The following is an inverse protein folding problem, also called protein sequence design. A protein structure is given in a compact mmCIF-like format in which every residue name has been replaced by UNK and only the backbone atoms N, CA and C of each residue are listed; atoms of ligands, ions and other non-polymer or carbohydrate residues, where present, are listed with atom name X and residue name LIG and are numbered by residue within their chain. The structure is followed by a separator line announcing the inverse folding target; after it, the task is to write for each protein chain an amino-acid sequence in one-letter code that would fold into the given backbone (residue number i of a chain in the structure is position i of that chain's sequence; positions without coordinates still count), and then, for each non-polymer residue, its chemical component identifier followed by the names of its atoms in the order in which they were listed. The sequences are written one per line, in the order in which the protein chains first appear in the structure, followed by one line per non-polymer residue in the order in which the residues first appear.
data_IF_790350576986
#
_entry.id   IF_790350576986
#
_cell.length_a   1.000
_cell.length_b   1.000
_cell.length_c   1.000
_cell.angle_alpha   90.00
_cell.angle_beta   90.00
_cell.angle_gamma   90.00
#
_symmetry.space_group_name_H-M   'P 1'
#
loop_
_entity.id
_entity.type
_entity.pdbx_description
1 polymer ?
#
# COMPACT_ATOMS: atom_id res chain seq x y z
N UNK A 1 -3.04 -13.22 18.30
CA UNK A 1 -2.23 -14.63 18.29
C UNK A 1 -1.64 -14.84 16.80
N UNK A 2 0.36 -15.13 16.95
CA UNK A 2 0.91 -14.68 16.03
C UNK A 2 0.72 -16.63 15.59
N UNK A 3 0.50 -16.53 14.72
CA UNK A 3 0.63 -18.16 13.70
C UNK A 3 1.95 -18.42 12.85
N UNK A 4 2.74 -17.17 12.95
CA UNK A 4 3.73 -17.39 11.90
C UNK A 4 4.37 -18.58 12.16
N UNK A 5 4.84 -19.64 11.52
CA UNK A 5 5.76 -21.00 11.02
C UNK A 5 6.68 -20.83 10.47
N UNK A 6 7.91 -20.84 11.13
CA UNK A 6 9.08 -21.08 10.85
C UNK A 6 9.58 -22.85 10.72
N UNK A 7 10.05 -23.40 9.65
CA UNK A 7 10.48 -24.63 9.03
C UNK A 7 11.45 -25.04 10.39
N UNK A 8 11.57 -26.07 10.51
CA UNK A 8 13.01 -26.23 11.19
C UNK A 8 14.11 -26.66 10.45
N UNK A 9 14.68 -26.09 11.12
CA UNK A 9 16.07 -25.74 10.02
C UNK A 9 16.16 -25.15 8.82
N UNK A 10 15.16 -24.07 9.13
CA UNK A 10 15.35 -22.75 7.90
C UNK A 10 16.14 -21.80 8.17
N UNK A 11 17.00 -21.35 7.26
CA UNK A 11 17.98 -20.34 7.60
C UNK A 11 17.80 -19.33 6.48
N UNK A 12 17.92 -18.08 6.66
CA UNK A 12 18.01 -16.98 5.89
C UNK A 12 18.77 -16.76 5.10
N UNK A 13 18.70 -17.10 3.59
CA UNK A 13 19.56 -17.29 2.94
C UNK A 13 20.30 -16.03 2.60
N UNK A 14 19.98 -14.86 3.13
CA UNK A 14 20.86 -13.54 2.39
C UNK A 14 20.85 -12.76 3.96
N UNK A 15 21.97 -12.26 3.90
CA UNK A 15 22.42 -10.96 5.14
C UNK A 15 21.03 -9.96 4.51
N UNK A 16 20.99 -9.53 6.21
CA UNK A 16 19.90 -7.84 6.15
C UNK A 16 20.52 -7.12 5.05
N UNK A 17 22.09 -6.43 5.08
CA UNK A 17 22.08 -5.83 3.45
C UNK A 17 21.33 -6.13 1.99
N UNK A 18 21.76 -7.57 1.68
CA UNK A 18 21.44 -8.56 1.05
C UNK A 18 19.97 -8.61 0.12
N UNK A 19 19.45 -8.98 1.38
CA UNK A 19 17.69 -8.41 1.51
C UNK A 19 17.66 -7.00 1.15
N UNK A 20 17.89 -5.96 1.76
CA UNK A 20 17.50 -4.51 1.57
C UNK A 20 17.71 -4.16 0.00
N UNK A 21 18.82 -4.90 -1.02
CA UNK A 21 19.10 -4.76 -2.39
C UNK A 21 18.34 -5.64 -3.02
N UNK A 22 18.05 -6.84 -2.38
CA UNK A 22 16.97 -7.58 -3.15
C UNK A 22 15.42 -7.04 -3.33
N UNK A 23 14.67 -6.50 -2.09
CA UNK A 23 13.89 -6.08 -2.30
C UNK A 23 14.06 -4.69 -3.08
N UNK A 24 14.94 -3.87 -2.97
CA UNK A 24 15.18 -2.64 -3.69
C UNK A 24 15.27 -3.31 -5.32
N UNK A 25 16.05 -4.40 -5.69
CA UNK A 25 16.04 -4.75 -7.27
C UNK A 25 14.65 -5.27 -7.80
N UNK A 26 13.69 -6.02 -6.49
CA UNK A 26 12.21 -6.77 -7.23
C UNK A 26 11.32 -5.01 -7.44
N UNK A 27 11.73 -4.19 -6.90
CA UNK A 27 10.78 -3.01 -6.59
C UNK A 27 10.82 -2.72 -8.18
N UNK A 28 12.21 -2.02 -8.45
CA UNK A 28 12.31 -1.38 -9.61
C UNK A 28 12.45 -2.15 -10.48
N UNK A 29 12.36 -3.21 -10.64
CA UNK A 29 11.86 -4.47 -12.01
C UNK A 29 10.13 -4.36 -12.33
N UNK A 30 9.87 -4.58 -11.10
CA UNK A 30 8.21 -4.94 -10.94
C UNK A 30 7.92 -3.33 -11.77
N UNK A 31 8.18 -2.38 -10.95
CA UNK A 31 7.61 -1.06 -11.72
C UNK A 31 7.78 -1.18 -12.76
N UNK A 32 8.86 -1.08 -13.29
CA UNK A 32 9.24 -0.83 -14.43
C UNK A 32 8.50 -1.73 -15.79
N UNK A 33 8.59 -3.31 -15.47
CA UNK A 33 7.30 -4.25 -16.07
C UNK A 33 6.73 -4.29 -16.39
N UNK A 34 5.57 -3.23 -14.96
CA UNK A 34 4.09 -3.14 -15.17
C UNK A 34 4.21 -2.14 -15.83
N UNK A 35 4.70 -0.68 -15.53
CA UNK A 35 4.43 0.32 -16.23
C UNK A 35 4.31 -0.05 -17.99
N UNK A 36 5.91 -0.23 -18.22
CA UNK A 36 5.73 -0.58 -19.80
C UNK A 36 4.82 -1.35 -20.08
N UNK A 37 4.17 -2.58 -19.58
CA UNK A 37 3.23 -3.55 -20.16
C UNK A 37 1.83 -3.02 -20.38
N UNK A 38 1.49 -2.48 -19.38
CA UNK A 38 0.21 -1.75 -18.82
C UNK A 38 -0.02 -0.37 -19.08
N UNK A 39 1.16 0.24 -19.77
CA UNK A 39 1.37 1.72 -20.10
C UNK A 39 0.58 2.41 -19.00
N UNK A 40 1.40 2.51 -17.74
CA UNK A 40 1.01 3.29 -16.57
C UNK A 40 1.87 4.30 -16.39
N UNK A 41 1.75 5.17 -15.58
CA UNK A 41 2.61 6.12 -15.31
C UNK A 41 2.91 6.17 -13.34
N UNK A 42 3.58 6.32 -13.04
CA UNK A 42 4.12 6.04 -11.40
C UNK A 42 3.45 7.65 -10.84
N UNK A 43 2.28 7.48 -10.20
CA UNK A 43 2.08 8.72 -9.42
C UNK A 43 1.99 8.66 -7.52
N UNK A 44 2.61 9.10 -6.86
CA UNK A 44 2.71 9.42 -5.13
C UNK A 44 1.99 9.27 -4.72
N UNK A 45 1.16 8.49 -3.73
CA UNK A 45 0.57 8.05 -3.02
C UNK A 45 0.31 8.87 -1.65
N UNK A 46 -0.97 9.14 -0.95
CA UNK A 46 -1.10 9.75 0.14
C UNK A 46 -0.64 8.65 1.84
N UNK A 47 -0.32 9.02 2.48
CA UNK A 47 0.06 8.23 3.46
C UNK A 47 -1.23 7.99 4.58
N UNK A 48 -1.91 9.31 3.97
CA UNK A 48 -2.90 9.71 5.11
C UNK A 48 -3.80 10.19 4.33
N UNK A 49 -5.19 10.10 4.67
CA UNK A 49 -6.39 11.19 4.06
C UNK A 49 -7.20 12.04 5.06
N UNK A 50 -7.84 12.81 4.49
CA UNK A 50 -8.94 13.70 5.31
C UNK A 50 -10.55 11.96 5.72
N UNK A 51 -10.50 11.72 7.27
CA UNK A 51 -11.65 10.47 7.21
C UNK A 51 -13.13 10.94 6.09
N UNK A 52 -12.86 12.15 6.70
CA UNK A 52 -14.51 12.71 5.46
C UNK A 52 -14.40 13.09 3.90
N UNK A 53 -13.28 12.37 3.61
CA UNK A 53 -13.10 12.32 2.20
C UNK A 53 -14.08 11.15 1.26
N UNK A 54 -14.13 10.20 2.65
CA UNK A 54 -14.23 8.50 2.30
C UNK A 54 -13.49 8.30 1.36
N UNK A 55 -12.33 8.35 1.10
CA UNK A 55 -11.67 8.23 -0.01
C UNK A 55 -10.25 6.79 1.06
N UNK A 56 -10.49 6.58 2.32
CA UNK A 56 -9.59 5.32 3.08
C UNK A 56 -10.55 4.08 2.61
N UNK A 57 -10.18 2.97 2.32
CA UNK A 57 -10.63 2.06 1.89
C UNK A 57 -11.10 1.15 3.36
N UNK A 58 -12.74 0.91 3.22
CA UNK A 58 -13.01 -0.05 4.83
C UNK A 58 -12.64 -1.24 4.34
N UNK A 59 -11.73 -1.68 3.68
CA UNK A 59 -11.45 -3.49 3.62
C UNK A 59 -13.23 -4.34 3.62
N UNK A 60 -13.33 -4.72 4.32
CA UNK A 60 -14.19 -5.62 4.95
C UNK A 60 -15.53 -5.12 5.77
N UNK A 61 -15.56 -3.15 5.85
CA UNK A 61 -15.93 -2.62 7.12
C UNK A 61 -16.31 -2.67 8.03
N UNK A 62 -15.03 -3.49 9.09
CA UNK A 62 -15.56 -3.44 10.21
C UNK A 62 -13.97 -3.38 10.82
N UNK A 63 -13.21 -3.23 9.72
CA UNK A 63 -11.61 -3.04 10.01
C UNK A 63 -11.62 -1.07 10.52
N UNK A 64 -10.99 -0.89 11.84
CA UNK A 64 -10.58 0.68 12.12
C UNK A 64 -9.66 1.23 11.59
N UNK A 65 -9.68 2.21 11.21
CA UNK A 65 -8.44 3.20 10.70
C UNK A 65 -7.31 3.11 11.82
N UNK A 66 -6.28 3.70 11.45
CA UNK A 66 -4.87 4.48 12.71
C UNK A 66 -5.33 5.74 12.35
N UNK A 67 -6.42 6.71 13.38
CA UNK A 67 -6.37 8.15 13.14
C UNK A 67 -5.46 8.84 14.26
N UNK A 68 -5.63 10.11 13.55
CA UNK A 68 -5.30 11.39 14.52
C UNK A 68 -5.35 12.73 13.92
N UNK A 69 -5.60 13.79 14.66
CA UNK A 69 -5.94 14.87 14.53
C UNK A 69 -4.69 15.97 14.07
N UNK A 70 -5.18 16.92 13.39
CA UNK A 70 -4.40 17.70 12.83
C UNK A 70 -4.97 19.01 12.74
N UNK A 71 -4.54 19.61 14.15
CA UNK A 71 -5.59 20.70 14.81
C UNK A 71 -5.33 22.14 14.07
N UNK A 72 -4.44 22.27 13.42
CA UNK A 72 -3.86 23.29 12.38
C UNK A 72 -5.27 23.70 10.57
N UNK A 73 -5.51 22.23 10.69
CA UNK A 73 -6.61 22.19 9.36
C UNK A 73 -7.61 21.59 9.82
N UNK A 74 -7.89 21.70 11.25
CA UNK A 74 -9.58 21.21 11.70
C UNK A 74 -9.92 20.21 11.62
N UNK A 75 -9.20 19.05 11.18
CA UNK A 75 -9.43 17.73 10.39
C UNK A 75 -8.55 16.91 11.46
N UNK A 76 -9.45 15.93 11.17
CA UNK A 76 -9.02 14.35 11.42
C UNK A 76 -8.54 13.30 10.12
N UNK A 77 -7.35 13.37 9.98
CA UNK A 77 -6.64 12.21 9.30
C UNK A 77 -6.68 10.67 9.76
N UNK A 78 -6.81 10.04 8.61
CA UNK A 78 -6.56 8.31 8.71
C UNK A 78 -6.06 7.72 7.90
N UNK A 79 -4.64 7.20 8.63
CA UNK A 79 -3.64 6.21 7.95
C UNK A 79 -4.47 5.12 7.54
N UNK A 80 -3.83 5.21 5.54
CA UNK A 80 -5.00 4.31 4.75
C UNK A 80 -4.66 2.75 4.88
N UNK A 81 -5.50 2.33 4.85
CA UNK A 81 -5.95 0.43 4.82
C UNK A 81 -5.56 0.21 3.02
N UNK A 82 -5.71 0.91 2.33
CA UNK A 82 -5.60 0.67 0.63
C UNK A 82 -6.20 1.80 0.22
N UNK A 83 -5.71 2.07 -1.45
CA UNK A 83 -5.84 3.18 -2.10
C UNK A 83 -7.05 2.28 -3.67
N UNK A 84 -7.52 1.98 -3.05
CA UNK A 84 -8.37 1.96 -4.46
C UNK A 84 -9.40 2.89 -4.75
N UNK A 85 -10.25 3.15 -3.63
CA UNK A 85 -10.93 4.16 -3.78
C UNK A 85 -9.94 5.64 -4.39
N UNK A 86 -9.08 6.19 -3.80
CA UNK A 86 -7.72 6.96 -4.38
C UNK A 86 -7.40 6.84 -5.36
N UNK A 87 -6.99 5.65 -6.29
CA UNK A 87 -6.67 5.10 -7.20
C UNK A 87 -7.66 5.91 -8.53
N UNK A 88 -9.03 5.98 -8.08
CA UNK A 88 -9.83 6.04 -8.86
C UNK A 88 -10.36 7.61 -9.17
N UNK A 89 -10.28 8.10 -8.39
CA UNK A 89 -10.46 9.52 -7.97
C UNK A 89 -8.90 9.99 -8.89
N UNK A 90 -7.86 9.42 -8.60
CA UNK A 90 -6.58 10.40 -8.89
C UNK A 90 -6.31 10.18 -10.51
N UNK A 91 -7.07 8.85 -10.94
CA UNK A 91 -6.95 8.82 -12.76
C UNK A 91 -8.01 10.22 -13.16
N UNK A 92 -9.17 10.36 -12.42
CA UNK A 92 -9.63 11.83 -13.03
C UNK A 92 -8.89 12.89 -13.32
N UNK A 93 -8.15 13.51 -11.32
CA UNK A 93 -7.70 14.10 -11.06
C UNK A 93 -6.14 14.98 -11.74
N UNK A 94 -5.99 13.71 -12.33
CA UNK A 94 -4.45 13.80 -13.27
C UNK A 94 -4.45 13.74 -14.67
N UNK A 95 -5.90 13.62 -15.04
CA UNK A 95 -6.07 14.09 -16.51
C UNK A 95 -5.33 12.81 -17.25
N UNK A 96 -5.87 11.57 -16.37
CA UNK A 96 -5.73 10.12 -17.26
C UNK A 96 -6.48 9.46 -18.15
N UNK A 97 -5.85 9.75 -19.53
CA UNK A 97 -6.98 9.10 -20.83
C UNK A 97 -7.32 7.93 -21.03
N UNK A 98 -8.13 7.57 -21.78
CA UNK A 98 -8.39 6.21 -21.85
C UNK A 98 -7.09 5.33 -22.53
N UNK A 99 -6.52 4.62 -21.28
CA UNK A 99 -5.54 3.50 -22.26
C UNK A 99 -4.25 3.49 -21.57
N UNK A 100 -4.49 5.19 -20.94
CA UNK A 100 -3.59 5.09 -20.07
C UNK A 100 -3.36 5.06 -18.38
N UNK A 101 -2.61 4.35 -17.47
CA UNK A 101 -2.79 4.28 -15.99
C UNK A 101 -2.16 4.76 -15.23
N UNK A 102 -1.95 4.29 -13.82
CA UNK A 102 -1.21 4.98 -12.55
C UNK A 102 -1.15 3.22 -12.23
N UNK A 103 0.56 3.69 -11.83
CA UNK A 103 0.87 2.59 -10.89
C UNK A 103 1.33 4.03 -9.31
N UNK A 104 1.46 2.92 -8.26
CA UNK A 104 2.01 3.71 -6.87
C UNK A 104 2.24 2.48 -6.34
N UNK A 105 2.60 2.99 -5.66
CA UNK A 105 3.54 2.19 -4.03
C UNK A 105 3.43 3.17 -2.97
N UNK A 106 2.84 2.35 -1.93
CA UNK A 106 1.98 3.01 -0.62
C UNK A 106 2.71 1.86 0.57
N UNK A 107 2.44 2.82 2.01
CA UNK A 107 2.23 1.91 3.15
C UNK A 107 1.43 2.15 3.59
N UNK A 108 0.67 1.20 4.22
CA UNK A 108 -0.02 0.77 5.08
C UNK A 108 -0.54 0.76 6.32
N UNK A 109 -1.12 0.72 7.28
CA UNK A 109 -1.60 0.04 8.53
C UNK A 109 -3.09 -0.94 8.27
N UNK A 110 -2.71 -1.69 8.95
CA UNK A 110 -4.03 -2.68 8.95
C UNK A 110 -3.86 -3.26 10.54
N UNK A 111 -4.64 -2.03 11.36
CA UNK A 111 -4.32 -2.48 13.07
C UNK A 111 -5.31 -3.81 13.57
N UNK A 112 -6.51 -3.71 12.76
CA UNK A 112 -7.20 -5.06 12.92
C UNK A 112 -7.17 -6.40 12.86
N UNK A 113 -5.76 -6.48 12.04
CA UNK A 113 -5.55 -7.84 11.78
C UNK A 113 -5.43 -9.04 12.57
N UNK A 114 -6.44 -9.59 12.67
CA UNK A 114 -6.92 -10.79 13.51
C UNK A 114 -5.75 -11.88 13.99
N UNK A 115 -5.39 -12.28 12.39
CA UNK A 115 -4.05 -13.60 12.37
C UNK A 115 -3.00 -12.87 11.68
N UNK A 116 -2.06 -12.83 12.47
CA UNK A 116 -0.53 -12.90 12.34
C UNK A 116 -0.13 -13.80 11.77
N UNK A 117 0.38 -14.12 10.80
CA UNK A 117 1.49 -15.50 9.97
C UNK A 117 1.93 -14.91 8.88
N UNK A 118 2.68 -16.00 7.87
CA UNK A 118 3.48 -16.12 7.06
C UNK A 118 3.26 -14.96 6.02
N UNK A 119 1.86 -15.07 5.85
CA UNK A 119 1.19 -14.00 5.05
C UNK A 119 0.98 -12.55 5.51
N UNK A 120 -0.14 -12.55 6.46
CA UNK A 120 -0.53 -11.27 6.87
C UNK A 120 0.09 -10.38 8.26
N UNK A 121 0.46 -9.60 7.66
CA UNK A 121 1.52 -8.23 8.69
C UNK A 121 0.61 -6.99 8.95
N UNK A 122 0.76 -6.35 10.25
CA UNK A 122 -0.44 -5.21 10.40
C UNK A 122 0.63 -4.02 9.60
N UNK A 123 1.81 -4.05 8.97
CA UNK A 123 2.36 -2.79 8.24
C UNK A 123 2.58 -3.58 6.82
N UNK A 124 1.90 -3.10 5.52
CA UNK A 124 1.73 -3.46 4.28
C UNK A 124 2.53 -2.72 3.57
N UNK A 125 3.58 -3.21 2.43
CA UNK A 125 3.93 -2.07 1.77
C UNK A 125 3.32 -2.26 0.21
N UNK A 126 2.68 -2.36 -0.40
CA UNK A 126 1.51 -2.01 -1.09
C UNK A 126 2.04 -1.34 -2.37
N UNK A 127 2.01 -2.74 -3.68
CA UNK A 127 2.25 -1.89 -4.93
C UNK A 127 0.90 -2.15 -5.81
N UNK A 128 0.74 -1.26 -6.46
CA UNK A 128 -0.51 -1.10 -6.90
C UNK A 128 -0.91 -0.29 -8.30
N UNK A 129 -2.03 -0.61 -8.82
CA UNK A 129 -2.12 0.16 -10.38
C UNK A 129 -3.59 -0.07 -10.61
N UNK A 130 -4.18 1.10 -11.28
CA UNK A 130 -5.57 1.44 -11.56
C UNK A 130 -5.43 2.11 -13.11
N UNK A 131 -6.37 1.27 -14.44
CA UNK A 131 -6.24 2.12 -15.56
C UNK A 131 -7.79 1.95 -16.19
#
# INVERSE_FOLDING_TARGET
MSKTTIPSGYRMPLSNNELQRAIELIHQEFQHSLCVRLNLHRVSAPLFVDGRTGLNDDLNGVERPVGFDIPCANANAQVVHSLAKWKRMALYRYDFYPGKGLYTDMNAIRRDEDVLDNLHSVYVDQWDWEK
#
